data_IF_041422379291
#
_entry.id   IF_041422379291
#
_cell.length_a   1.000
_cell.length_b   1.000
_cell.length_c   1.000
_cell.angle_alpha   90.00
_cell.angle_beta   90.00
_cell.angle_gamma   90.00
#
_symmetry.space_group_name_H-M   'P 1'
#
loop_
_entity.id
_entity.type
_entity.pdbx_description
1 polymer ?
#
# COMPACT_ATOMS: atom_id res chain seq x y z
N UNK A 1 -15.36 24.68 4.62
CA UNK A 1 -14.51 25.04 3.60
C UNK A 1 -13.91 23.22 3.91
N UNK A 2 -13.49 22.98 2.42
CA UNK A 2 -13.07 21.87 2.07
C UNK A 2 -11.34 22.21 2.68
N UNK A 3 -10.13 21.16 3.45
CA UNK A 3 -9.00 20.86 3.35
C UNK A 3 -8.34 21.09 2.37
N UNK A 4 -8.87 20.63 1.15
CA UNK A 4 -8.36 20.78 -0.27
C UNK A 4 -8.74 22.13 -1.32
N UNK A 5 -8.34 22.70 -2.27
CA UNK A 5 -8.72 23.20 -3.05
C UNK A 5 -9.46 22.47 -4.21
N UNK A 6 -10.87 22.24 -4.33
CA UNK A 6 -11.19 21.30 -5.61
C UNK A 6 -10.27 21.06 -6.34
N UNK A 7 -9.27 21.91 -6.79
CA UNK A 7 -7.43 21.32 -8.35
C UNK A 7 -7.06 20.25 -7.22
N UNK A 8 -6.45 20.32 -6.62
CA UNK A 8 -5.56 19.87 -5.56
C UNK A 8 -6.65 18.45 -5.46
N UNK A 9 -7.40 18.50 -5.28
CA UNK A 9 -8.30 17.00 -4.49
C UNK A 9 -8.72 16.45 -6.16
N UNK A 10 -9.15 16.82 -7.28
CA UNK A 10 -9.35 16.35 -8.34
C UNK A 10 -8.09 15.61 -9.04
N UNK A 11 -6.65 16.39 -8.56
CA UNK A 11 -5.28 15.87 -9.00
C UNK A 11 -4.94 14.81 -8.05
N UNK A 12 -4.99 14.93 -6.87
CA UNK A 12 -5.14 13.37 -6.52
C UNK A 12 -6.16 12.37 -6.86
N UNK A 13 -7.54 12.56 -7.08
CA UNK A 13 -8.05 11.35 -7.69
C UNK A 13 -7.77 10.86 -9.31
N UNK A 14 -7.02 11.98 -10.11
CA UNK A 14 -6.25 11.52 -11.54
C UNK A 14 -4.86 10.69 -10.94
N UNK A 15 -4.16 11.52 -10.36
CA UNK A 15 -2.87 10.29 -9.64
C UNK A 15 -2.89 9.22 -9.64
N UNK A 16 -4.12 8.64 -8.93
CA UNK A 16 -4.63 7.60 -8.02
C UNK A 16 -5.09 6.76 -9.40
N UNK A 17 -6.11 6.93 -10.59
CA UNK A 17 -6.82 6.04 -11.44
C UNK A 17 -5.64 6.04 -12.73
N UNK A 18 -4.64 7.25 -12.66
CA UNK A 18 -3.81 6.85 -13.96
C UNK A 18 -2.80 6.02 -13.39
N UNK A 19 -1.97 5.75 -12.00
CA UNK A 19 -1.26 5.14 -11.82
C UNK A 19 -2.10 3.25 -11.84
N UNK A 20 -3.21 3.68 -11.26
CA UNK A 20 -3.71 2.46 -11.27
C UNK A 20 -3.64 1.58 -12.68
N UNK A 21 -4.81 2.75 -13.86
CA UNK A 21 -4.04 2.01 -15.25
C UNK A 21 -2.63 1.59 -15.58
N UNK A 22 -1.98 2.33 -15.29
CA UNK A 22 -0.25 2.17 -15.48
C UNK A 22 -0.15 0.61 -14.81
N UNK A 23 -0.67 0.44 -13.85
CA UNK A 23 -0.24 -1.03 -12.89
C UNK A 23 -0.91 -2.28 -13.39
N UNK A 24 -2.37 -1.81 -13.97
CA UNK A 24 -3.20 -3.22 -14.50
C UNK A 24 -2.38 -3.38 -16.03
N UNK A 25 -2.28 -2.33 -16.48
CA UNK A 25 -1.35 -2.65 -18.11
C UNK A 25 -0.69 -3.23 -17.98
N UNK A 26 0.30 -2.88 -17.10
CA UNK A 26 1.51 -3.41 -17.07
C UNK A 26 1.88 -5.02 -16.68
N UNK A 27 0.73 -5.50 -16.09
CA UNK A 27 0.65 -7.20 -16.00
C UNK A 27 -0.35 -7.12 -16.98
N UNK A 28 -1.24 -7.24 -17.86
CA UNK A 28 -1.93 -7.97 -18.56
C UNK A 28 -2.09 -7.36 -19.87
N UNK A 29 -1.41 -6.06 -20.02
CA UNK A 29 -1.67 -5.73 -21.71
C UNK A 29 -0.91 -4.94 -22.36
N UNK A 30 -0.24 -5.35 -23.57
CA UNK A 30 0.73 -4.37 -24.03
C UNK A 30 -0.09 -2.72 -24.79
N UNK A 31 0.52 -1.64 -24.04
CA UNK A 31 -0.91 -0.61 -24.86
C UNK A 31 -1.14 -0.24 -26.39
N UNK A 32 -0.33 -1.07 -26.99
CA UNK A 32 -1.09 -1.30 -28.46
C UNK A 32 -2.34 -1.55 -28.40
N UNK A 33 -2.02 -3.30 -28.05
CA UNK A 33 -3.18 -3.74 -27.83
C UNK A 33 -4.60 -3.28 -27.48
N UNK A 34 -4.39 -2.81 -26.09
CA UNK A 34 -5.21 -2.20 -25.52
C UNK A 34 -5.55 -0.79 -25.89
N UNK A 35 -4.92 0.07 -26.78
CA UNK A 35 -5.74 0.81 -27.30
C UNK A 35 -6.42 0.67 -28.06
N UNK A 36 -5.81 -0.28 -29.44
CA UNK A 36 -7.01 -0.56 -30.18
C UNK A 36 -8.28 -1.61 -30.03
N UNK A 37 -8.12 -2.03 -28.73
CA UNK A 37 -9.43 -2.51 -28.39
C UNK A 37 -10.79 -1.47 -27.60
N UNK A 38 -9.67 -0.72 -26.86
CA UNK A 38 -10.59 0.92 -26.81
C UNK A 38 -10.78 1.65 -27.63
N UNK A 39 -10.41 1.28 -28.67
CA UNK A 39 -10.45 2.31 -29.78
C UNK A 39 -9.99 3.38 -29.80
N UNK A 40 -8.78 3.96 -28.66
CA UNK A 40 -7.93 5.11 -29.01
C UNK A 40 -6.52 4.86 -29.56
N UNK A 41 -6.15 5.89 -30.01
CA UNK A 41 -4.36 5.77 -30.18
C UNK A 41 -3.99 5.64 -28.98
N UNK A 42 -2.67 5.11 -29.33
CA UNK A 42 -1.39 4.53 -28.54
C UNK A 42 -0.90 6.24 -27.92
N UNK A 43 -1.11 6.90 -28.73
CA UNK A 43 -0.10 7.78 -28.33
C UNK A 43 -1.41 9.13 -27.28
N UNK A 44 -2.74 8.95 -27.85
CA UNK A 44 -3.73 9.33 -26.69
C UNK A 44 -4.08 8.37 -25.50
N UNK A 45 -3.79 7.20 -25.21
CA UNK A 45 -3.70 6.60 -24.38
C UNK A 45 -1.98 7.08 -23.50
N UNK A 46 -1.08 7.25 -23.96
CA UNK A 46 0.32 7.47 -23.30
C UNK A 46 -0.42 9.17 -22.87
N UNK A 47 -1.19 10.19 -23.54
CA UNK A 47 -1.45 11.45 -22.71
C UNK A 47 -2.47 10.81 -21.39
N UNK A 48 -3.15 9.98 -21.51
CA UNK A 48 -4.35 10.16 -20.13
C UNK A 48 -3.32 9.27 -19.56
N UNK A 49 -1.93 8.50 -19.62
CA UNK A 49 -1.11 8.05 -18.89
C UNK A 49 -0.41 8.57 -18.38
N UNK A 50 -0.03 9.60 -18.79
CA UNK A 50 1.35 10.42 -18.10
C UNK A 50 1.05 12.09 -18.15
N UNK A 51 0.37 12.41 -18.88
CA UNK A 51 0.18 13.88 -18.92
C UNK A 51 -1.24 14.33 -18.41
N UNK A 52 -1.35 15.56 -17.97
CA UNK A 52 -2.74 16.50 -17.28
C UNK A 52 -3.85 16.27 -17.82
N UNK A 53 -3.68 15.27 -18.89
CA UNK A 53 -5.25 14.69 -19.77
C UNK A 53 -6.17 14.29 -18.68
N UNK A 54 -7.20 14.68 -18.19
CA UNK A 54 -8.72 14.36 -17.73
C UNK A 54 -9.47 13.28 -18.44
N UNK A 55 -9.61 11.59 -18.13
CA UNK A 55 -9.80 10.81 -18.59
C UNK A 55 -11.49 11.59 -18.68
N UNK A 56 -12.18 10.87 -20.07
CA UNK A 56 -13.75 11.46 -19.85
C UNK A 56 -14.24 10.27 -18.79
N UNK A 57 -15.72 10.46 -18.60
CA UNK A 57 -16.35 9.20 -17.73
C UNK A 57 -16.80 8.32 -19.22
N UNK A 58 -17.26 8.56 -19.89
CA UNK A 58 -17.67 7.53 -20.97
C UNK A 58 -16.44 6.66 -21.84
N UNK A 59 -15.21 7.27 -21.82
CA UNK A 59 -13.97 6.93 -22.37
C UNK A 59 -13.96 5.88 -21.15
N UNK A 60 -13.28 6.16 -19.79
CA UNK A 60 -13.14 5.86 -18.43
C UNK A 60 -14.07 4.35 -18.42
N UNK A 61 -15.50 3.96 -18.91
CA UNK A 61 -16.47 3.10 -19.01
C UNK A 61 -16.09 1.91 -19.77
N UNK A 62 -15.90 2.30 -21.06
CA UNK A 62 -15.12 1.74 -22.35
C UNK A 62 -14.19 1.48 -21.57
N UNK A 63 -12.90 1.64 -21.38
CA UNK A 63 -11.87 1.29 -20.75
C UNK A 63 -12.39 0.34 -19.82
N UNK A 64 -12.74 0.56 -19.11
CA UNK A 64 -13.11 -0.44 -17.29
C UNK A 64 -13.89 -1.48 -17.86
N UNK A 65 -14.71 -1.86 -19.46
CA UNK A 65 -15.52 -2.95 -19.93
C UNK A 65 -14.49 -3.99 -20.52
N UNK A 66 -13.06 -3.19 -21.22
CA UNK A 66 -11.99 -4.43 -22.03
C UNK A 66 -11.28 -4.24 -21.11
N UNK A 67 -11.04 -3.82 -19.72
CA UNK A 67 -9.81 -4.28 -18.45
C UNK A 67 -10.90 -5.45 -17.95
N UNK A 68 -10.11 -6.56 -17.46
CA UNK A 68 -10.82 -7.54 -16.73
C UNK A 68 -10.58 -7.11 -15.25
N UNK A 69 -11.56 -6.23 -15.14
CA UNK A 69 -11.68 -5.84 -13.97
C UNK A 69 -12.44 -6.45 -13.11
N UNK A 70 -12.41 -6.55 -11.17
CA UNK A 70 -13.50 -7.01 -10.70
C UNK A 70 -14.28 -6.36 -10.51
N UNK A 71 -15.36 -5.94 -9.82
CA UNK A 71 -16.60 -5.14 -9.72
C UNK A 71 -16.36 -4.00 -9.02
N UNK A 72 -15.28 -4.42 -7.54
CA UNK A 72 -15.14 -3.12 -7.09
C UNK A 72 -13.70 -2.55 -7.58
N UNK A 73 -12.97 -3.11 -8.08
CA UNK A 73 -11.86 -2.67 -9.21
C UNK A 73 -12.28 -1.50 -9.82
N UNK A 74 -13.59 -2.02 -10.46
CA UNK A 74 -14.04 -1.37 -11.61
C UNK A 74 -14.73 -0.15 -11.15
N UNK A 75 -15.65 0.24 -9.96
CA UNK A 75 -16.07 0.99 -9.08
C UNK A 75 -15.29 1.63 -8.55
N UNK A 76 -14.28 1.80 -8.13
CA UNK A 76 -12.99 2.45 -7.61
C UNK A 76 -12.68 3.31 -8.63
N UNK A 77 -12.40 2.81 -10.26
CA UNK A 77 -11.71 3.13 -10.83
C UNK A 77 -12.74 4.19 -11.38
N UNK A 78 -13.83 4.07 -11.72
CA UNK A 78 -15.04 5.07 -11.86
C UNK A 78 -15.20 6.26 -10.81
N UNK A 79 -15.32 5.48 -10.12
CA UNK A 79 -15.64 6.74 -8.63
C UNK A 79 -14.59 7.83 -8.58
N UNK A 80 -12.71 7.53 -9.08
CA UNK A 80 -12.03 7.95 -9.09
C UNK A 80 -11.89 9.16 -10.39
N UNK A 81 -12.06 8.14 -11.35
CA UNK A 81 -12.38 9.31 -12.81
C UNK A 81 -13.96 10.21 -12.48
N UNK A 82 -14.65 9.98 -12.19
CA UNK A 82 -15.62 10.92 -11.50
C UNK A 82 -15.37 12.07 -10.80
N UNK A 83 -14.69 11.81 -9.61
CA UNK A 83 -14.11 12.89 -8.46
C UNK A 83 -12.98 13.74 -9.06
N UNK A 84 -12.29 13.21 -10.41
CA UNK A 84 -11.44 14.36 -10.85
C UNK A 84 -12.00 14.77 -12.10
N UNK A 85 -13.16 14.57 -12.24
CA UNK A 85 -14.16 15.14 -13.68
C UNK A 85 -14.90 16.32 -12.66
N UNK A 86 -15.58 15.60 -12.31
CA UNK A 86 -16.50 16.42 -10.83
C UNK A 86 -16.27 17.55 -10.16
N UNK A 87 -15.18 17.29 -9.62
CA UNK A 87 -14.29 18.26 -8.48
C UNK A 87 -13.85 19.55 -9.48
N UNK A 88 -13.57 19.17 -11.06
CA UNK A 88 -12.93 20.32 -11.76
C UNK A 88 -13.39 21.17 -12.43
N UNK A 89 -15.21 20.56 -12.76
CA UNK A 89 -16.65 21.06 -13.44
C UNK A 89 -17.37 21.61 -12.07
N UNK A 90 -16.93 21.70 -10.45
CA UNK A 90 -17.37 22.59 -9.75
C UNK A 90 -16.33 23.66 -9.11
N UNK A 91 -15.13 23.32 -10.12
CA UNK A 91 -13.90 24.79 -9.74
C UNK A 91 -14.54 25.41 -10.45
N UNK A 92 -15.63 25.54 -11.66
CA UNK A 92 -15.76 26.17 -12.33
C UNK A 92 -17.42 26.84 -11.90
N UNK A 93 -17.70 26.28 -10.82
CA UNK A 93 -19.29 26.71 -10.31
C UNK A 93 -19.04 26.70 -8.64
N UNK A 94 -18.56 27.91 -7.48
CA UNK A 94 -19.41 27.88 -6.44
C UNK A 94 -18.38 28.26 -5.43
N UNK A 95 -18.63 29.12 -4.54
CA UNK A 95 -18.04 29.71 -3.44
C UNK A 95 -19.25 28.91 -2.22
N UNK A 96 -18.61 28.85 -0.93
CA UNK A 96 -19.68 28.72 0.50
C UNK A 96 -20.43 27.62 0.74
N UNK A 97 -20.39 26.64 1.89
CA UNK A 97 -20.69 27.04 3.29
C UNK A 97 -20.35 25.95 4.44
N UNK A 98 -20.41 26.58 5.42
CA UNK A 98 -20.41 25.70 6.58
C UNK A 98 -21.43 24.03 6.67
N UNK A 99 -20.65 23.25 7.99
CA UNK A 99 -19.83 23.49 8.97
C UNK A 99 -20.16 22.61 9.98
N UNK A 100 -19.45 21.61 10.84
CA UNK A 100 -20.23 20.63 11.85
C UNK A 100 -19.52 20.36 12.76
N UNK A 101 -19.63 20.64 14.03
CA UNK A 101 -19.56 20.49 15.31
C UNK A 101 -18.94 19.57 15.98
N UNK A 102 -18.73 18.40 15.15
CA UNK A 102 -18.05 17.09 15.85
C UNK A 102 -16.38 16.66 16.51
N UNK A 103 -15.99 16.24 17.39
CA UNK A 103 -15.01 16.35 17.94
C UNK A 103 -14.07 15.10 17.25
N UNK A 104 -13.26 15.20 15.87
CA UNK A 104 -12.56 14.00 15.33
C UNK A 104 -11.32 13.22 16.21
N UNK A 105 -11.14 14.07 17.49
CA UNK A 105 -10.66 13.28 18.23
C UNK A 105 -10.79 12.40 18.94
N UNK A 106 -11.83 11.97 19.49
CA UNK A 106 -12.24 10.94 20.09
C UNK A 106 -12.37 9.69 19.08
N UNK A 107 -13.15 9.89 18.18
CA UNK A 107 -13.15 9.06 17.09
C UNK A 107 -11.97 8.49 16.10
N UNK A 108 -11.15 9.67 16.23
CA UNK A 108 -9.89 8.58 15.99
C UNK A 108 -9.17 7.88 16.46
N UNK A 109 -8.79 8.25 18.20
CA UNK A 109 -8.47 7.56 18.75
C UNK A 109 -9.04 5.89 19.16
N UNK A 110 -10.12 6.16 18.80
CA UNK A 110 -11.16 4.73 18.43
C UNK A 110 -10.92 3.30 17.94
N UNK A 111 -10.74 4.72 16.08
CA UNK A 111 -10.37 4.20 15.25
C UNK A 111 -8.60 3.54 15.39
N UNK A 112 -7.80 4.23 15.49
CA UNK A 112 -6.55 3.62 16.20
C UNK A 112 -6.47 2.57 16.67
N UNK A 113 -7.46 1.90 18.14
CA UNK A 113 -7.09 1.03 18.44
C UNK A 113 -7.89 -0.17 17.94
N UNK A 114 -8.94 -0.32 17.29
CA UNK A 114 -9.40 -1.02 16.04
C UNK A 114 -8.18 -1.45 15.04
N UNK A 115 -7.89 -0.37 14.44
CA UNK A 115 -6.42 -0.51 13.84
C UNK A 115 -5.44 -1.45 13.89
N UNK A 116 -4.87 -1.02 14.76
CA UNK A 116 -4.06 -1.61 15.55
C UNK A 116 -4.63 -3.04 16.26
N UNK A 117 -5.38 -3.13 17.14
CA UNK A 117 -6.37 -4.65 16.70
C UNK A 117 -6.48 -5.31 15.85
N UNK A 118 -7.10 -5.07 14.65
CA UNK A 118 -6.98 -5.58 13.43
C UNK A 118 -5.65 -6.38 12.62
N UNK A 119 -4.64 -5.29 13.33
CA UNK A 119 -3.43 -5.61 12.48
C UNK A 119 -2.17 -6.90 13.08
N UNK A 120 -2.50 -6.73 14.87
CA UNK A 120 -1.75 -7.53 15.72
C UNK A 120 -2.76 -8.94 16.50
N UNK A 121 -3.65 -8.75 16.30
CA UNK A 121 -4.61 -9.80 16.73
C UNK A 121 -4.33 -10.74 15.87
N UNK A 122 -3.71 -12.05 17.10
CA UNK A 122 -4.15 -13.26 16.79
C UNK A 122 -5.28 -13.95 16.53
N UNK A 123 -6.50 -13.48 16.87
CA UNK A 123 -7.63 -14.11 16.02
C UNK A 123 -7.94 -13.69 14.48
N UNK A 124 -7.98 -14.43 13.87
CA UNK A 124 -7.72 -14.13 12.44
C UNK A 124 -8.95 -13.75 11.92
N UNK A 125 -9.72 -14.11 12.10
CA UNK A 125 -11.19 -13.84 11.75
C UNK A 125 -11.90 -12.89 12.59
N UNK A 126 -11.49 -12.02 13.09
CA UNK A 126 -11.83 -10.83 14.16
C UNK A 126 -11.27 -9.68 13.18
N UNK A 127 -9.93 -9.97 12.49
CA UNK A 127 -9.26 -8.79 11.53
C UNK A 127 -9.67 -8.67 10.52
N UNK A 128 -10.44 -9.47 9.99
CA UNK A 128 -11.52 -9.06 8.71
C UNK A 128 -12.69 -8.59 9.15
N UNK A 129 -13.37 -8.20 10.17
CA UNK A 129 -14.56 -7.39 10.64
C UNK A 129 -13.79 -6.48 11.06
N UNK A 130 -12.94 -5.95 11.57
CA UNK A 130 -12.03 -5.03 12.19
C UNK A 130 -11.59 -4.06 10.99
N UNK A 131 -11.10 -4.35 9.90
CA UNK A 131 -10.26 -3.31 9.28
C UNK A 131 -11.67 -2.93 8.10
N UNK A 132 -12.65 -3.82 8.22
CA UNK A 132 -13.98 -3.11 7.16
C UNK A 132 -14.70 -2.35 8.26
N UNK A 133 -14.66 -2.27 9.76
CA UNK A 133 -15.31 -1.05 10.37
C UNK A 133 -14.22 -0.12 10.73
N UNK A 134 -13.28 -0.24 10.42
CA UNK A 134 -11.83 1.06 10.47
C UNK A 134 -12.25 1.80 8.69
N UNK A 135 -12.39 0.73 8.00
CA UNK A 135 -12.64 1.55 6.91
C UNK A 135 -14.55 2.05 6.18
N UNK A 136 -15.39 1.46 7.09
CA UNK A 136 -16.21 2.34 6.85
C UNK A 136 -16.33 3.27 7.74
N UNK A 137 -16.47 3.39 9.08
CA UNK A 137 -16.05 4.51 9.88
C UNK A 137 -15.01 5.25 9.63
N UNK A 138 -14.02 5.43 9.24
CA UNK A 138 -12.96 6.35 8.73
C UNK A 138 -13.41 6.97 7.66
N UNK A 139 -14.00 6.57 6.62
CA UNK A 139 -14.81 7.04 5.47
C UNK A 139 -16.24 8.08 6.04
N UNK A 140 -16.44 7.39 6.58
CA UNK A 140 -17.81 8.49 7.40
C UNK A 140 -17.08 9.58 8.27
N UNK A 141 -15.88 9.15 8.78
CA UNK A 141 -15.49 10.51 9.30
C UNK A 141 -14.98 11.30 8.53
N UNK A 142 -14.23 10.60 7.23
CA UNK A 142 -13.78 11.56 6.22
C UNK A 142 -14.51 12.89 5.94
N UNK A 143 -16.00 12.64 5.60
CA UNK A 143 -17.03 13.09 5.14
C UNK A 143 -17.25 14.63 6.36
N UNK A 144 -17.32 13.97 7.30
CA UNK A 144 -17.34 15.25 8.27
C UNK A 144 -16.13 15.75 9.00
N UNK A 145 -15.01 15.90 8.30
CA UNK A 145 -13.63 17.18 8.04
C UNK A 145 -13.92 18.22 7.99
N UNK A 146 -13.51 19.38 8.46
CA UNK A 146 -13.26 20.80 8.60
C UNK A 146 -12.30 21.32 8.66
N UNK A 147 -12.08 22.37 7.50
CA UNK A 147 -10.73 22.97 7.92
C UNK A 147 -10.77 23.36 9.42
N UNK A 148 -11.35 23.35 10.12
CA UNK A 148 -10.88 23.65 11.46
C UNK A 148 -10.24 22.84 12.42
N UNK A 149 -10.52 21.61 12.00
CA UNK A 149 -10.05 20.19 12.56
C UNK A 149 -8.71 20.05 12.89
N UNK A 150 -8.09 19.59 13.72
CA UNK A 150 -6.23 19.75 13.88
C UNK A 150 -5.86 18.92 12.76
N UNK A 151 -5.01 19.59 11.41
CA UNK A 151 -4.32 18.83 10.23
C UNK A 151 -3.67 17.92 10.68
N UNK A 152 -2.83 17.92 11.61
CA UNK A 152 -2.11 16.01 12.09
C UNK A 152 -3.61 15.42 12.00
N UNK A 153 -4.15 15.25 12.66
CA UNK A 153 -5.61 14.41 13.11
C UNK A 153 -5.86 13.88 11.62
N UNK A 154 -6.55 14.61 10.90
CA UNK A 154 -6.78 14.51 10.02
C UNK A 154 -5.65 13.42 8.51
N UNK A 155 -4.38 13.97 8.88
CA UNK A 155 -3.38 13.41 8.01
C UNK A 155 -3.26 11.86 8.54
N UNK A 156 -3.92 11.77 9.52
CA UNK A 156 -4.02 10.37 10.64
C UNK A 156 -4.42 9.60 10.69
N UNK A 157 -5.78 10.08 10.19
CA UNK A 157 -7.00 9.49 9.37
C UNK A 157 -6.68 9.20 7.72
N UNK A 158 -6.72 9.72 7.00
CA UNK A 158 -6.17 9.36 5.72
C UNK A 158 -5.19 7.68 5.87
N UNK A 159 -3.94 8.08 6.71
CA UNK A 159 -3.00 6.63 6.84
C UNK A 159 -3.60 6.00 7.34
N UNK A 160 -4.74 5.85 8.12
CA UNK A 160 -5.44 4.67 8.55
C UNK A 160 -6.50 3.99 7.21
N UNK A 161 -7.30 4.74 6.89
CA UNK A 161 -7.95 4.81 5.49
C UNK A 161 -6.65 3.99 4.49
N UNK A 162 -5.95 4.35 4.25
CA UNK A 162 -4.54 3.86 3.39
C UNK A 162 -4.20 2.65 3.59
N UNK A 163 -4.16 2.45 4.91
CA UNK A 163 -3.60 1.06 5.43
C UNK A 163 -4.95 0.00 5.32
N UNK A 164 -5.91 0.33 5.88
CA UNK A 164 -7.51 -0.53 5.72
C UNK A 164 -7.46 -0.72 4.08
N UNK A 165 -7.44 0.35 3.24
CA UNK A 165 -7.73 0.10 2.00
C UNK A 165 -6.89 -0.82 1.44
N UNK A 166 -5.37 -0.88 1.20
CA UNK A 166 -4.33 -1.62 0.92
C UNK A 166 -4.66 -3.53 1.37
N UNK A 167 -5.02 -3.25 2.37
CA UNK A 167 -5.60 -4.84 3.15
C UNK A 167 -6.50 -5.13 2.05
N UNK A 168 -7.51 -4.59 1.37
CA UNK A 168 -8.72 -4.65 1.39
C UNK A 168 -8.81 -5.14 0.02
N UNK A 169 -7.83 -5.00 -0.68
CA UNK A 169 -7.71 -4.67 -2.34
C UNK A 169 -7.80 -3.62 -2.96
N UNK A 170 -7.91 -2.28 -2.22
CA UNK A 170 -8.54 -1.24 -2.58
C UNK A 170 -7.45 -0.25 -3.32
N UNK A 171 -6.56 -0.51 -4.59
CA UNK A 171 -5.09 0.18 -4.55
C UNK A 171 -5.56 1.12 -5.20
N UNK A 172 -6.36 1.83 -5.50
CA UNK A 172 -6.93 3.38 -6.48
C UNK A 172 -6.94 4.23 -4.95
N UNK A 173 -8.05 3.60 -4.37
CA UNK A 173 -8.15 4.14 -3.18
C UNK A 173 -7.14 4.58 -1.61
N UNK A 174 -6.21 3.47 -1.74
CA UNK A 174 -5.16 3.88 -0.80
C UNK A 174 -4.12 4.34 -1.54
N UNK A 175 -3.41 4.07 -2.45
CA UNK A 175 -2.82 5.92 -3.44
C UNK A 175 -3.48 7.22 -3.06
N UNK A 176 -4.56 6.83 -3.22
CA UNK A 176 -5.58 8.41 -3.36
C UNK A 176 -5.15 8.56 -1.60
N UNK A 177 -5.65 8.16 -0.40
CA UNK A 177 -5.05 8.32 0.50
C UNK A 177 -3.86 8.76 0.91
N UNK A 178 -3.10 8.21 0.51
CA UNK A 178 -1.52 8.30 0.65
C UNK A 178 -1.07 10.12 0.13
N UNK A 179 -1.38 10.13 -1.05
CA UNK A 179 -1.29 11.43 -1.58
C UNK A 179 -2.30 12.22 -0.95
N UNK A 180 -3.31 12.49 -0.41
CA UNK A 180 -3.99 12.92 0.44
C UNK A 180 -3.09 13.41 1.47
N UNK A 181 -3.00 12.45 2.15
CA UNK A 181 -1.77 12.48 3.59
C UNK A 181 -0.61 13.12 3.66
N UNK A 182 0.06 13.50 2.00
CA UNK A 182 1.35 13.49 2.05
C UNK A 182 0.98 15.34 1.33
N UNK A 183 0.13 15.34 0.87
CA UNK A 183 -0.39 16.90 0.24
C UNK A 183 -0.77 17.98 1.50
N UNK A 184 -0.97 17.40 2.47
CA UNK A 184 -1.70 17.78 3.99
C UNK A 184 -0.61 18.43 4.34
N UNK A 185 0.57 16.96 4.23
CA UNK A 185 2.12 17.56 5.05
C UNK A 185 2.28 18.69 4.33
N UNK A 186 2.84 18.54 3.15
CA UNK A 186 3.61 19.32 1.90
C UNK A 186 3.12 21.01 2.19
N UNK A 187 1.78 21.74 2.25
CA UNK A 187 1.42 22.28 2.60
C UNK A 187 1.70 23.11 3.57
N UNK A 188 1.70 22.31 4.93
CA UNK A 188 2.15 22.66 6.36
C UNK A 188 3.60 23.30 6.56
N UNK A 189 3.96 23.71 7.34
CA UNK A 189 5.13 23.89 7.86
C UNK A 189 5.38 23.56 9.13
N UNK A 190 6.82 22.60 8.82
CA UNK A 190 6.71 21.97 10.31
C UNK A 190 7.08 22.82 11.75
N UNK A 191 7.77 24.31 11.20
CA UNK A 191 8.02 24.94 12.28
C UNK A 191 6.69 26.15 12.93
N UNK A 192 5.07 25.95 12.19
CA UNK A 192 4.49 26.52 12.27
C UNK A 192 3.54 25.76 13.56
N UNK A 193 3.78 24.37 13.90
CA UNK A 193 3.53 23.85 14.96
C UNK A 193 4.38 23.92 16.23
N UNK A 194 3.48 23.72 17.29
CA UNK A 194 4.02 24.15 18.88
C UNK A 194 5.51 22.99 18.70
N UNK A 195 5.89 23.19 19.69
CA UNK A 195 7.70 22.73 19.63
C UNK A 195 6.55 20.94 20.31
N UNK A 196 6.01 20.75 21.09
CA UNK A 196 5.55 19.54 21.69
C UNK A 196 4.37 18.43 20.48
N UNK A 197 4.45 19.15 19.14
CA UNK A 197 4.05 18.40 18.16
C UNK A 197 4.47 18.45 16.72
N UNK A 198 5.79 18.82 16.99
CA UNK A 198 6.67 19.03 15.87
C UNK A 198 7.43 17.00 15.60
N UNK A 199 7.41 16.80 16.64
CA UNK A 199 8.30 15.25 16.22
C UNK A 199 6.27 14.27 15.70
N UNK A 200 5.45 14.89 16.28
CA UNK A 200 4.37 14.05 15.52
C UNK A 200 4.24 14.35 14.15
N UNK A 201 4.33 15.37 13.78
CA UNK A 201 4.80 16.31 12.69
C UNK A 201 5.97 15.30 11.64
N UNK A 202 6.85 15.22 12.53
CA UNK A 202 8.27 14.05 11.83
C UNK A 202 7.32 12.87 11.57
N UNK A 203 6.94 12.07 12.22
CA UNK A 203 6.17 10.94 12.46
C UNK A 203 5.13 11.05 11.17
N UNK A 204 4.22 11.90 10.60
CA UNK A 204 3.19 11.98 9.95
C UNK A 204 3.94 11.73 8.44
N UNK A 205 5.00 13.03 8.24
CA UNK A 205 5.42 13.08 7.66
C UNK A 205 6.51 11.84 6.23
N UNK A 206 7.18 11.28 7.45
CA UNK A 206 7.87 9.78 7.39
C UNK A 206 6.48 9.23 6.81
N UNK A 207 5.30 9.00 7.85
CA UNK A 207 4.32 7.57 7.38
C UNK A 207 3.95 7.89 5.88
N UNK A 208 3.56 9.29 5.65
CA UNK A 208 2.42 9.83 4.36
C UNK A 208 3.00 9.08 3.45
N UNK A 209 5.08 9.58 3.33
CA UNK A 209 5.44 9.35 2.01
C UNK A 209 6.26 7.51 2.06
N UNK A 210 6.10 6.65 3.59
CA UNK A 210 5.85 5.41 2.98
C UNK A 210 4.15 4.70 2.50
N UNK A 211 3.58 5.41 3.03
CA UNK A 211 2.29 4.77 2.37
C UNK A 211 2.27 4.62 0.80
N UNK A 212 2.91 6.17 0.79
CA UNK A 212 2.97 6.56 -0.88
C UNK A 212 3.72 4.93 -1.53
N UNK A 213 4.72 5.02 -1.02
CA UNK A 213 5.54 3.98 -1.37
C UNK A 213 4.97 2.27 -1.60
N UNK A 214 4.47 1.78 -0.55
CA UNK A 214 3.66 0.43 -0.42
C UNK A 214 2.43 0.80 -1.85
N UNK A 215 1.82 1.82 -1.59
CA UNK A 215 0.81 2.05 -2.89
C UNK A 215 1.18 2.11 -3.77
N UNK A 216 2.43 2.90 -4.44
CA UNK A 216 3.16 2.32 -5.65
C UNK A 216 3.90 1.07 -5.89
N UNK A 217 3.85 0.45 -5.14
CA UNK A 217 4.50 -1.12 -5.09
C UNK A 217 3.51 -2.20 -4.99
N UNK A 218 2.48 -2.36 -4.43
CA UNK A 218 1.32 -2.83 -4.76
C UNK A 218 0.84 -2.32 -5.95
N UNK A 219 1.03 -1.72 -6.60
CA UNK A 219 0.28 -1.47 -7.94
C UNK A 219 1.51 -1.81 -8.92
N UNK A 220 2.71 -2.11 -8.49
CA UNK A 220 3.76 -2.92 -9.41
C UNK A 220 3.92 -1.16 -10.30
N UNK A 221 4.44 -0.08 -9.80
CA UNK A 221 4.80 1.20 -9.74
C UNK A 221 6.25 1.33 -9.15
N UNK A 222 7.19 0.26 -9.29
CA UNK A 222 8.81 0.28 -8.22
C UNK A 222 9.12 1.78 -8.60
N UNK A 223 9.28 2.32 -9.36
CA UNK A 223 10.36 3.26 -9.63
C UNK A 223 9.90 4.34 -8.92
N UNK A 224 8.68 4.52 -8.82
CA UNK A 224 7.68 5.42 -8.12
C UNK A 224 7.52 5.39 -6.91
N UNK A 225 7.43 3.95 -6.07
CA UNK A 225 7.52 3.67 -4.86
C UNK A 225 9.41 3.69 -4.58
N UNK A 226 10.32 3.52 -5.22
CA UNK A 226 11.63 4.08 -4.96
C UNK A 226 11.92 5.46 -4.63
N UNK A 227 11.04 6.13 -5.68
CA UNK A 227 11.35 7.90 -5.20
C UNK A 227 10.80 8.14 -4.26
N UNK A 228 9.99 7.58 -3.44
CA UNK A 228 9.30 7.59 -2.49
C UNK A 228 10.14 7.47 -0.92
N UNK A 229 11.16 6.64 -1.53
CA UNK A 229 12.18 6.18 -0.61
C UNK A 229 13.19 6.65 -0.27
N UNK A 230 13.38 7.16 -1.25
CA UNK A 230 14.92 8.19 -1.62
C UNK A 230 14.20 9.77 -0.61
N UNK A 231 12.95 9.94 -0.75
CA UNK A 231 11.97 11.67 -0.37
C UNK A 231 12.29 10.97 1.42
N UNK A 232 12.49 9.92 1.79
CA UNK A 232 12.36 9.37 3.13
C UNK A 232 13.87 9.68 3.86
N UNK A 233 14.53 9.57 2.74
CA UNK A 233 16.02 9.87 3.85
C UNK A 233 16.32 10.99 3.95
N UNK A 234 15.66 12.07 3.17
CA UNK A 234 15.77 13.44 3.09
C UNK A 234 14.90 14.11 4.16
N UNK A 235 14.43 13.16 4.98
CA UNK A 235 13.48 14.43 6.19
C UNK A 235 13.98 14.11 7.26
N UNK A 236 13.24 15.07 8.28
CA UNK A 236 14.12 15.21 9.32
C UNK A 236 13.90 14.31 10.47
N UNK A 237 12.92 13.37 10.39
CA UNK A 237 12.81 12.55 11.20
C UNK A 237 13.88 11.51 10.97
N UNK A 238 14.42 11.06 9.87
CA UNK A 238 15.12 10.36 9.98
C UNK A 238 16.54 10.67 10.35
N UNK A 239 16.96 11.73 10.54
CA UNK A 239 18.31 12.39 10.94
C UNK A 239 17.89 12.58 12.77
N UNK A 240 17.03 12.52 13.50
CA UNK A 240 16.37 12.66 14.87
C UNK A 240 16.75 11.22 15.10
N UNK A 241 15.73 10.02 14.36
CA UNK A 241 15.57 8.89 15.03
C UNK A 241 15.75 7.94 14.32
N UNK A 242 16.91 7.84 13.72
CA UNK A 242 17.57 6.47 12.64
C UNK A 242 17.16 5.30 13.05
N UNK A 243 17.40 5.26 14.71
CA UNK A 243 17.15 4.10 15.33
C UNK A 243 15.74 3.35 14.55
N UNK A 244 14.79 4.20 14.98
CA UNK A 244 13.29 4.18 14.76
C UNK A 244 12.70 4.06 13.14
N UNK A 245 13.77 4.78 12.38
CA UNK A 245 12.75 4.90 11.03
C UNK A 245 13.67 4.24 10.10
N UNK A 246 14.79 3.92 9.84
CA UNK A 246 15.81 3.19 9.03
C UNK A 246 15.08 1.84 8.93
N UNK A 247 14.77 0.87 10.13
CA UNK A 247 14.25 -0.25 9.59
C UNK A 247 13.14 -0.75 8.95
N UNK A 248 12.21 0.41 8.71
CA UNK A 248 10.99 0.25 8.23
C UNK A 248 11.36 0.95 6.73
N UNK A 249 12.45 2.10 6.43
CA UNK A 249 12.38 2.46 5.32
C UNK A 249 12.99 1.71 4.29
N UNK A 250 14.02 0.41 5.09
CA UNK A 250 15.06 -0.07 3.88
C UNK A 250 14.16 -1.40 3.51
N UNK A 251 13.20 -1.90 4.79
CA UNK A 251 12.24 -2.71 4.14
C UNK A 251 11.36 -2.62 3.04
N UNK A 252 10.94 -1.22 3.29
CA UNK A 252 10.38 -0.56 1.75
C UNK A 252 11.19 -0.46 0.51
N UNK A 253 12.64 -0.05 0.91
CA UNK A 253 13.31 0.05 -0.09
C UNK A 253 13.48 -1.03 -0.45
N UNK A 254 13.86 -2.14 -0.42
CA UNK A 254 13.95 -3.45 -0.54
C UNK A 254 12.93 -3.93 -1.35
N UNK A 255 11.68 -3.89 -1.38
CA UNK A 255 10.63 -4.11 -1.66
C UNK A 255 10.36 -3.65 -2.94
N UNK A 256 10.70 -2.21 -3.33
CA UNK A 256 10.67 -1.22 -4.76
C UNK A 256 11.46 -1.82 -5.38
N UNK A 257 13.01 -2.32 -4.76
CA UNK A 257 14.37 -2.52 -5.52
C UNK A 257 13.99 -3.36 -6.37
N UNK A 258 13.33 -4.43 -5.55
CA UNK A 258 13.69 -6.23 -6.23
C UNK A 258 12.04 -6.30 -6.73
N UNK A 259 10.89 -5.81 -7.46
CA UNK A 259 10.19 -5.35 -8.21
C UNK A 259 10.38 -4.82 -9.54
N UNK A 260 11.93 -4.29 -9.19
CA UNK A 260 12.46 -3.73 -11.08
C UNK A 260 13.07 -4.76 -11.45
N UNK A 261 13.14 -4.67 -12.97
CA UNK A 261 13.87 -6.21 -13.95
C UNK A 261 14.89 -6.16 -13.87
N UNK A 262 15.74 -4.85 -13.33
CA UNK A 262 17.26 -5.23 -13.22
C UNK A 262 17.49 -4.29 -11.51
N UNK A 263 18.42 -4.69 -10.68
CA UNK A 263 18.44 -4.41 -9.80
C UNK A 263 19.80 -4.88 -9.16
N UNK A 264 20.83 -4.39 -8.28
CA UNK A 264 21.79 -4.71 -7.67
C UNK A 264 21.81 -5.55 -6.17
N UNK A 265 21.85 -6.49 -6.18
CA UNK A 265 21.56 -7.35 -4.73
C UNK A 265 22.21 -7.05 -3.52
N UNK A 266 23.07 -6.78 -3.92
CA UNK A 266 24.21 -6.40 -3.03
C UNK A 266 23.67 -5.03 -1.81
N UNK A 267 22.92 -4.46 -2.80
CA UNK A 267 22.08 -3.24 -2.15
C UNK A 267 21.40 -3.31 -1.37
N UNK A 268 20.14 -4.42 -1.47
CA UNK A 268 19.22 -4.72 -0.84
C UNK A 268 20.09 -5.79 0.46
N UNK A 269 21.21 -6.51 0.31
CA UNK A 269 22.06 -7.31 1.18
C UNK A 269 22.72 -6.04 2.55
N UNK A 270 22.85 -4.84 1.42
CA UNK A 270 23.65 -3.48 2.97
C UNK A 270 22.29 -3.42 3.27
N UNK A 271 21.07 -3.38 2.74
CA UNK A 271 20.10 -2.32 3.35
C UNK A 271 19.75 -3.37 4.81
N UNK A 272 19.54 -4.82 4.58
CA UNK A 272 19.07 -5.84 4.89
C UNK A 272 20.36 -6.18 6.14
N UNK A 273 21.21 -5.74 6.16
CA UNK A 273 22.19 -6.03 7.23
C UNK A 273 22.78 -4.86 8.13
N UNK A 274 21.87 -3.25 7.42
CA UNK A 274 21.60 -2.24 8.41
C UNK A 274 20.86 -2.15 9.34
N UNK A 275 19.59 -2.73 8.60
CA UNK A 275 18.73 -3.34 9.44
C UNK A 275 18.99 -4.52 10.74
N UNK A 276 19.29 -5.58 10.33
CA UNK A 276 19.40 -5.87 11.50
C UNK A 276 20.52 -6.01 12.96
N UNK A 277 21.78 -4.84 12.07
CA UNK A 277 22.39 -3.75 12.91
C UNK A 277 21.31 -2.75 14.22
N UNK A 278 20.85 -2.29 13.68
CA UNK A 278 19.80 -1.48 14.34
C UNK A 278 18.73 -2.55 15.44
N UNK A 279 18.37 -3.14 14.87
CA UNK A 279 17.47 -4.43 15.49
C UNK A 279 18.15 -5.27 16.84
N UNK A 280 19.29 -5.49 16.73
CA UNK A 280 20.54 -5.95 17.47
C UNK A 280 20.83 -5.15 18.59
N UNK A 281 20.85 -3.77 18.21
CA UNK A 281 21.22 -2.57 19.45
C UNK A 281 19.82 -2.16 19.91
N UNK A 282 18.19 -2.75 19.81
CA UNK A 282 17.06 -1.88 19.99
C UNK A 282 16.77 -2.94 20.95
N UNK A 283 16.38 -2.89 22.19
CA UNK A 283 15.51 -3.54 23.23
C UNK A 283 13.87 -3.49 22.88
N UNK A 284 13.44 -3.28 21.99
CA UNK A 284 12.49 -3.08 21.28
C UNK A 284 11.65 -4.12 21.13
N UNK A 285 10.23 -4.73 21.75
CA UNK A 285 9.59 -5.56 21.63
C UNK A 285 9.15 -6.07 20.03
N UNK A 286 9.43 -4.77 19.62
CA UNK A 286 8.93 -5.13 17.94
C UNK A 286 10.56 -5.24 16.70
N UNK A 287 11.52 -5.47 17.60
CA UNK A 287 12.92 -5.72 17.10
C UNK A 287 12.96 -7.70 16.27
N UNK A 288 12.12 -8.33 16.74
CA UNK A 288 11.74 -9.69 16.09
C UNK A 288 11.24 -9.73 14.82
N UNK A 289 10.05 -8.98 15.07
CA UNK A 289 9.10 -8.76 13.62
C UNK A 289 9.83 -8.37 12.77
N UNK A 290 10.78 -7.06 13.06
CA UNK A 290 11.36 -6.78 11.56
C UNK A 290 11.83 -7.34 11.41
N UNK A 291 13.07 -7.68 12.19
CA UNK A 291 13.73 -8.81 11.60
C UNK A 291 13.50 -10.14 10.56
N UNK A 292 12.08 -10.31 10.97
CA UNK A 292 11.30 -11.24 10.00
C UNK A 292 10.96 -10.67 8.71
N UNK A 293 10.51 -9.52 8.86
CA UNK A 293 9.98 -8.75 7.81
C UNK A 293 10.75 -8.74 6.67
N UNK A 294 12.04 -7.68 7.49
CA UNK A 294 13.16 -7.71 6.44
C UNK A 294 13.90 -8.74 6.17
N UNK A 295 14.02 -9.79 6.72
CA UNK A 295 14.45 -11.11 5.78
C UNK A 295 14.03 -11.55 4.80
N UNK A 296 12.30 -11.75 5.17
CA UNK A 296 11.34 -11.85 4.16
C UNK A 296 11.49 -10.99 2.70
N UNK A 297 12.15 -9.79 2.88
CA UNK A 297 12.01 -8.97 1.83
C UNK A 297 13.30 -8.63 0.89
N UNK A 298 14.59 -9.79 1.79
CA UNK A 298 15.93 -10.34 0.90
C UNK A 298 15.79 -11.17 0.51
N UNK A 299 14.33 -12.19 0.91
CA UNK A 299 14.67 -13.34 -0.04
C UNK A 299 13.82 -13.42 -1.49
N UNK A 300 12.95 -12.46 -1.11
CA UNK A 300 12.02 -11.96 -1.99
C UNK A 300 12.97 -11.60 -3.12
N UNK A 301 14.02 -10.53 -2.99
CA UNK A 301 15.22 -10.09 -3.88
C UNK A 301 15.54 -11.14 -4.25
N UNK A 302 16.39 -11.97 -3.73
CA UNK A 302 17.05 -13.19 -3.99
C UNK A 302 15.99 -13.95 -4.86
N UNK A 303 14.86 -14.50 -4.91
CA UNK A 303 13.84 -15.03 -5.90
C UNK A 303 14.01 -14.06 -7.09
N UNK A 304 13.71 -12.92 -7.11
CA UNK A 304 13.97 -12.12 -8.18
C UNK A 304 14.78 -11.91 -8.78
N UNK A 305 16.02 -11.85 -8.01
CA UNK A 305 17.04 -12.12 -8.61
C UNK A 305 17.54 -13.22 -9.15
N UNK A 306 17.14 -14.75 -9.20
CA UNK A 306 17.81 -16.06 -9.21
C UNK A 306 18.43 -16.64 -8.51
N UNK A 307 18.86 -15.99 -6.96
CA UNK A 307 19.27 -16.72 -6.45
C UNK A 307 18.79 -17.89 -5.35
N UNK A 308 18.21 -18.33 -5.55
CA UNK A 308 17.51 -19.65 -5.18
C UNK A 308 17.82 -20.35 -3.43
N UNK A 309 19.40 -20.29 -3.88
CA UNK A 309 19.92 -20.84 -2.51
C UNK A 309 20.15 -20.19 -1.32
N UNK A 310 20.08 -18.51 -1.36
CA UNK A 310 20.38 -17.76 -0.25
C UNK A 310 18.58 -17.43 0.13
N UNK A 311 17.86 -17.53 -1.24
CA UNK A 311 16.60 -17.37 -0.73
C UNK A 311 15.63 -18.35 0.20
N UNK A 312 16.24 -19.95 -0.12
CA UNK A 312 15.97 -20.45 0.64
C UNK A 312 16.41 -20.45 2.22
N UNK A 313 18.01 -20.68 2.05
CA UNK A 313 18.58 -20.06 3.73
C UNK A 313 17.83 -19.06 4.36
N UNK A 314 17.87 -17.87 4.10
CA UNK A 314 16.97 -17.06 4.67
C UNK A 314 15.18 -17.37 5.33
N UNK A 315 14.25 -18.36 4.56
CA UNK A 315 13.56 -18.17 4.97
C UNK A 315 13.09 -19.87 5.31
N UNK A 316 14.32 -20.92 6.23
CA UNK A 316 14.11 -21.68 7.21
C UNK A 316 13.25 -21.25 7.88
N UNK A 317 11.92 -21.19 8.67
CA UNK A 317 11.10 -20.75 9.39
C UNK A 317 10.06 -21.67 9.83
N UNK A 318 10.06 -22.99 10.97
CA UNK A 318 8.98 -23.32 10.95
C UNK A 318 7.67 -22.92 11.73
N UNK A 319 7.01 -23.53 10.62
CA UNK A 319 5.28 -22.40 10.91
C UNK A 319 5.09 -22.08 12.45
N UNK A 320 5.71 -23.26 13.51
CA UNK A 320 5.38 -23.05 14.96
C UNK A 320 5.91 -21.77 15.35
N UNK A 321 7.28 -21.32 14.35
CA UNK A 321 7.85 -20.23 14.97
C UNK A 321 7.21 -19.32 14.56
N UNK A 322 6.51 -18.58 13.72
CA UNK A 322 6.02 -17.76 13.48
C UNK A 322 4.78 -17.60 13.94
N UNK A 323 4.45 -18.66 14.77
CA UNK A 323 3.28 -18.21 15.55
C UNK A 323 3.36 -18.05 16.96
N UNK A 324 4.57 -18.56 17.39
CA UNK A 324 5.10 -18.00 18.55
C UNK A 324 5.39 -16.42 18.84
N UNK A 325 5.74 -16.05 17.86
CA UNK A 325 5.62 -14.47 17.76
C UNK A 325 4.65 -13.49 18.65
N UNK A 326 4.61 -13.25 19.41
CA UNK A 326 3.60 -12.36 19.91
C UNK A 326 2.89 -10.94 19.07
N UNK A 327 4.09 -10.37 18.16
CA UNK A 327 4.06 -9.56 17.65
C UNK A 327 3.87 -9.36 16.28
N UNK A 328 3.62 -10.98 15.86
CA UNK A 328 3.09 -11.41 14.29
C UNK A 328 1.63 -11.55 14.43
N UNK A 329 1.00 -10.63 13.56
CA UNK A 329 0.00 -10.38 13.18
C UNK A 329 -0.13 -11.29 12.01
N UNK A 330 -1.93 -11.76 11.54
CA UNK A 330 -2.38 -12.56 10.17
C UNK A 330 -1.70 -12.01 9.02
N UNK A 331 -1.57 -10.60 9.10
CA UNK A 331 -0.59 -10.13 7.63
C UNK A 331 0.82 -10.52 7.29
N UNK A 332 1.18 -10.46 8.51
CA UNK A 332 2.74 -10.81 8.92
C UNK A 332 2.94 -12.21 8.17
N UNK A 333 1.98 -13.04 8.70
CA UNK A 333 1.99 -14.42 8.37
C UNK A 333 2.34 -14.89 6.95
N UNK A 334 1.13 -14.53 6.81
CA UNK A 334 0.47 -14.46 5.25
C UNK A 334 1.64 -14.25 3.98
N UNK A 335 2.58 -12.77 4.54
CA UNK A 335 3.64 -12.14 3.80
C UNK A 335 4.58 -13.44 3.93
N UNK A 336 5.44 -13.91 5.00
CA UNK A 336 6.17 -14.82 5.01
C UNK A 336 5.82 -16.21 4.31
N UNK A 337 4.81 -16.84 4.60
CA UNK A 337 4.28 -17.58 3.91
C UNK A 337 4.05 -17.23 2.80
N UNK A 338 3.36 -16.64 2.11
CA UNK A 338 3.24 -16.96 0.62
C UNK A 338 5.02 -16.57 0.06
N UNK A 339 5.78 -15.85 0.77
CA UNK A 339 7.27 -15.47 -0.23
C UNK A 339 8.36 -17.38 0.02
N UNK A 340 8.00 -17.76 1.41
CA UNK A 340 8.40 -19.15 1.70
C UNK A 340 7.82 -19.77 0.65
N UNK A 341 6.29 -20.08 0.12
CA UNK A 341 5.87 -20.97 -0.87
C UNK A 341 6.58 -20.63 -2.14
N UNK A 342 6.53 -19.09 -2.62
CA UNK A 342 7.00 -19.05 -3.82
C UNK A 342 8.68 -19.64 -4.24
N UNK A 343 9.42 -19.75 -3.02
CA UNK A 343 11.02 -20.19 -3.00
C UNK A 343 10.66 -21.77 -3.35
N UNK A 344 9.72 -22.89 -2.62
CA UNK A 344 9.24 -23.58 -2.48
C UNK A 344 9.47 -24.26 -4.11
N UNK A 345 8.33 -23.25 -4.54
CA UNK A 345 7.97 -23.97 -5.95
C UNK A 345 9.28 -23.56 -6.85
N UNK A 346 10.25 -22.48 -6.68
CA UNK A 346 11.23 -22.27 -7.62
C UNK A 346 11.89 -23.46 -7.45
N UNK A 347 11.71 -23.91 -6.88
CA UNK A 347 13.19 -25.26 -6.30
C UNK A 347 12.36 -26.02 -6.77
N UNK A 348 11.19 -26.50 -6.80
CA UNK A 348 10.67 -28.18 -7.36
C UNK A 348 10.13 -28.41 -6.15
N UNK A 349 10.14 -28.23 -4.99
CA UNK A 349 9.85 -29.05 -3.70
C UNK A 349 7.93 -28.40 -3.60
N UNK A 350 7.17 -29.14 -4.45
CA UNK A 350 5.77 -29.14 -4.73
C UNK A 350 4.88 -29.48 -3.27
N UNK A 351 5.69 -30.55 -2.68
CA UNK A 351 4.94 -30.64 -1.59
C UNK A 351 5.04 -29.57 -0.36
N UNK A 352 5.65 -29.13 0.01
CA UNK A 352 6.45 -27.85 0.89
C UNK A 352 5.54 -26.67 0.72
N UNK A 353 5.73 -26.74 -0.92
CA UNK A 353 4.88 -25.57 -1.50
C UNK A 353 3.42 -25.67 -1.59
N UNK A 354 2.75 -27.06 -1.64
CA UNK A 354 1.66 -27.09 -1.32
C UNK A 354 1.08 -26.52 0.15
N UNK A 355 1.67 -27.28 0.99
CA UNK A 355 1.09 -27.11 2.76
C UNK A 355 1.85 -25.35 2.62
N UNK A 356 2.63 -24.87 2.31
CA UNK A 356 2.94 -23.05 2.55
C UNK A 356 1.87 -22.37 2.45
N UNK A 357 1.44 -22.54 0.99
CA UNK A 357 0.27 -21.67 0.32
C UNK A 357 -0.54 -22.15 0.56
N UNK A 358 -1.45 -22.88 0.87
CA UNK A 358 -2.62 -23.34 1.38
C UNK A 358 -2.64 -22.95 3.22
N UNK A 359 -1.43 -22.78 4.06
CA UNK A 359 -1.43 -22.48 4.77
C UNK A 359 -1.80 -20.92 5.14
N UNK A 360 -1.10 -20.29 3.73
CA UNK A 360 -1.52 -18.84 3.65
C UNK A 360 -2.38 -18.23 3.30
N UNK A 361 -3.35 -19.32 2.27
CA UNK A 361 -4.34 -19.24 2.00
C UNK A 361 -5.56 -18.69 2.68
N UNK A 362 -5.33 -19.56 3.49
CA UNK A 362 -6.33 -20.22 4.89
C UNK A 362 -6.51 -18.91 5.47
N UNK A 363 -5.10 -18.64 6.32
CA UNK A 363 -4.75 -17.72 7.20
C UNK A 363 -5.50 -15.93 6.42
N UNK A 364 -4.97 -15.77 4.98
CA UNK A 364 -5.56 -14.97 4.50
C UNK A 364 -7.14 -14.69 4.33
N UNK A 365 -7.88 -15.25 3.34
CA UNK A 365 -9.17 -15.53 3.67
C UNK A 365 -9.98 -15.59 4.91
N UNK A 366 -9.21 -15.71 6.41
CA UNK A 366 -10.08 -15.60 7.29
C UNK A 366 -9.54 -14.51 8.38
N UNK A 367 -8.89 -13.76 7.92
CA UNK A 367 -8.02 -12.11 7.75
C UNK A 367 -8.83 -11.59 7.04
N UNK A 368 -9.70 -11.90 5.63
CA UNK A 368 -9.71 -10.74 4.69
C UNK A 368 -9.42 -10.31 4.38
N UNK A 369 -7.78 -10.58 4.17
CA UNK A 369 -6.54 -10.05 3.54
C UNK A 369 -6.70 -10.15 2.14
N UNK A 370 -8.06 -9.30 1.26
CA UNK A 370 -8.24 -9.33 -0.10
C UNK A 370 -6.61 -9.79 -1.11
N UNK A 371 -6.06 -8.34 -0.99
CA UNK A 371 -4.96 -8.08 -1.28
C UNK A 371 -3.95 -9.16 -1.42
N UNK A 372 -3.42 -9.91 -0.29
CA UNK A 372 -2.49 -11.18 -0.59
C UNK A 372 -2.97 -12.30 -1.15
N UNK A 373 -4.81 -12.43 -0.71
CA UNK A 373 -5.19 -13.20 -1.94
C UNK A 373 -5.43 -13.76 -3.47
N UNK A 374 -6.07 -12.25 -3.64
CA UNK A 374 -5.13 -12.05 -5.40
C UNK A 374 -3.61 -12.35 -5.67
N UNK A 375 -2.71 -11.40 -4.94
CA UNK A 375 -1.17 -11.82 -5.53
C UNK A 375 -1.30 -13.06 -5.36
N UNK A 376 -1.57 -13.92 -4.27
CA UNK A 376 -1.25 -15.55 -4.40
C UNK A 376 -1.73 -16.17 -5.73
N UNK A 377 -3.35 -15.69 -6.25
CA UNK A 377 -3.96 -16.14 -7.69
C UNK A 377 -3.67 -16.23 -8.59
N UNK A 378 -2.57 -14.73 -8.44
CA UNK A 378 -1.88 -14.03 -9.61
C UNK A 378 -0.61 -14.53 -9.97
N UNK A 379 0.04 -15.39 -9.23
CA UNK A 379 1.62 -16.05 -8.74
C UNK A 379 1.01 -17.30 -9.35
N UNK A 380 -0.39 -18.44 -9.07
CA UNK A 380 -0.35 -19.40 -9.77
C UNK A 380 -1.51 -19.19 -11.00
N UNK A 381 -1.27 -18.72 -11.74
CA UNK A 381 -2.11 -17.97 -13.08
C UNK A 381 -0.90 -18.44 -13.96
N UNK A 382 0.05 -17.60 -13.39
CA UNK A 382 1.34 -17.17 -14.66
C UNK A 382 1.86 -19.07 -14.65
N UNK A 383 1.72 -19.91 -13.58
CA UNK A 383 1.99 -21.35 -13.39
C UNK A 383 1.47 -22.40 -14.33
N UNK A 384 0.48 -22.00 -14.94
CA UNK A 384 -0.54 -22.67 -15.48
C UNK A 384 -0.90 -23.80 -14.48
N UNK A 385 -2.09 -23.60 -13.34
CA UNK A 385 -2.61 -24.65 -12.36
C UNK A 385 -4.24 -24.40 -12.55
N UNK A 386 -4.93 -25.36 -12.79
CA UNK A 386 -6.17 -25.67 -12.82
C UNK A 386 -7.13 -26.55 -11.70
N UNK A 387 -6.23 -27.28 -10.78
CA UNK A 387 -7.08 -28.61 -9.99
C UNK A 387 -6.95 -27.99 -8.25
N UNK A 388 -6.44 -26.98 -7.52
CA UNK A 388 -5.83 -27.13 -6.22
C UNK A 388 -6.99 -26.10 -5.20
N UNK A 389 -8.20 -25.49 -6.01
CA UNK A 389 -9.09 -24.95 -4.63
C UNK A 389 -10.25 -25.89 -4.87
N UNK A 390 -10.71 -26.32 -3.49
CA UNK A 390 -11.89 -26.64 -4.09
C UNK A 390 -12.95 -25.49 -3.81
N UNK A 391 -13.76 -26.06 -5.46
CA UNK A 391 -14.67 -24.87 -5.27
C UNK A 391 -15.93 -24.66 -4.57
#
# INVERSE_FOLDING_TARGET
>A
MSLFSLLQEAEMHRTAYQAFLQGVLKRSWSKRQFAQRVDISVQYLSYILHDERVLSITLAERMASVLALSADERYQFLFHVHGATEKRLRLQQEFSLSGSDKRLDASLQRLRELHNTASFTHHVEASKTLFRTVYTIGCGLLQQVHHTDPLLDVVELYLLLHDTASVLYMQINALYYAKSARFLIDLSNRWEFPVEKRDRYDQMEINALRAEAVAYHNLGLDREALHCCQAIEMTTAIQKQPALWIPHLYRDTINALSGRPRFAIREAEAYADTVRMWCDRLTDTSAPLMVCMIERSLAHAYLQYGNLRKAQRLLQYPEDLLSQLPVVGPLHRVLVLGTAAQIRWHIGDTTEWSALIQAALTTALAAGLTHQIESMKNMNQSQKWYNLLPG
#
